data_IF_649308736283
#
_entry.id   IF_649308736283
#
_cell.length_a   1.000
_cell.length_b   1.000
_cell.length_c   1.000
_cell.angle_alpha   90.00
_cell.angle_beta   90.00
_cell.angle_gamma   90.00
#
_symmetry.space_group_name_H-M   'P 1'
#
loop_
_entity.id
_entity.type
_entity.pdbx_description
1 polymer ?
#
# COMPACT_ATOMS: atom_id res chain seq x y z
N UNK A 1 10.77 -16.60 -12.93
CA UNK A 1 10.96 -18.29 -12.68
C UNK A 1 9.57 -18.64 -12.41
N UNK A 2 8.87 -17.90 -11.77
CA UNK A 2 7.49 -18.37 -11.38
C UNK A 2 6.26 -18.45 -12.50
N UNK A 3 6.59 -17.42 -13.31
CA UNK A 3 5.37 -17.34 -14.67
C UNK A 3 5.95 -18.79 -15.33
N UNK A 4 7.01 -19.14 -15.16
CA UNK A 4 7.42 -20.47 -16.08
C UNK A 4 6.84 -21.45 -15.86
N UNK A 5 6.83 -21.61 -14.65
CA UNK A 5 6.21 -23.12 -13.41
C UNK A 5 5.11 -22.47 -13.55
N UNK A 6 4.32 -21.62 -13.67
CA UNK A 6 2.61 -21.71 -13.82
C UNK A 6 2.55 -22.34 -15.87
N UNK A 7 3.11 -21.35 -16.14
CA UNK A 7 3.01 -21.55 -17.70
C UNK A 7 3.18 -23.15 -17.93
N UNK A 8 4.43 -23.65 -17.15
CA UNK A 8 4.83 -25.32 -17.35
C UNK A 8 3.76 -26.03 -16.76
N UNK A 9 2.75 -25.73 -15.59
CA UNK A 9 1.90 -26.59 -14.73
C UNK A 9 0.56 -26.06 -15.70
N UNK A 10 0.20 -25.23 -16.58
CA UNK A 10 -0.92 -25.16 -17.31
C UNK A 10 -0.62 -25.89 -18.75
N UNK A 11 0.72 -25.84 -19.33
CA UNK A 11 0.94 -26.24 -20.30
C UNK A 11 0.77 -28.08 -19.94
N UNK A 12 1.31 -28.72 -18.86
CA UNK A 12 1.62 -30.02 -18.57
C UNK A 12 0.32 -31.07 -18.40
N UNK A 13 -0.83 -29.95 -17.75
CA UNK A 13 -2.23 -30.75 -17.32
C UNK A 13 -3.14 -30.13 -18.06
N UNK A 14 -2.81 -29.36 -19.07
CA UNK A 14 -3.99 -28.38 -19.73
C UNK A 14 -4.90 -27.40 -18.73
N UNK A 15 -5.26 -26.55 -19.57
CA UNK A 15 -6.06 -25.22 -17.92
C UNK A 15 -7.27 -25.76 -17.31
N UNK A 16 -7.78 -27.39 -17.78
CA UNK A 16 -9.00 -28.03 -17.11
C UNK A 16 -8.53 -28.94 -15.94
N UNK A 17 -7.21 -29.55 -16.52
CA UNK A 17 -6.61 -30.65 -15.92
C UNK A 17 -5.72 -30.26 -14.48
N UNK A 18 -6.23 -29.34 -13.97
CA UNK A 18 -5.71 -28.88 -12.66
C UNK A 18 -6.30 -28.96 -11.73
N UNK A 19 -8.04 -28.89 -12.27
CA UNK A 19 -9.08 -29.42 -11.21
C UNK A 19 -8.82 -30.30 -10.18
N UNK A 20 -8.97 -30.27 -8.67
CA UNK A 20 -8.76 -30.37 -7.29
C UNK A 20 -7.36 -30.58 -6.99
N UNK A 21 -6.71 -30.62 -7.77
CA UNK A 21 -5.16 -30.87 -7.61
C UNK A 21 -4.75 -29.81 -6.35
N UNK A 22 -3.95 -30.58 -5.25
CA UNK A 22 -3.83 -29.57 -4.13
C UNK A 22 -2.59 -28.87 -4.18
N UNK A 23 -1.64 -29.12 -5.20
CA UNK A 23 -0.37 -28.12 -5.84
C UNK A 23 -0.82 -26.95 -6.14
N UNK A 24 -2.10 -26.58 -6.37
CA UNK A 24 -2.72 -25.87 -7.13
C UNK A 24 -1.64 -24.11 -6.34
N UNK A 25 -2.51 -24.72 -5.14
CA UNK A 25 -2.74 -23.74 -4.21
C UNK A 25 -1.26 -23.09 -3.67
N UNK A 26 -0.17 -24.03 -3.44
CA UNK A 26 0.97 -23.70 -3.15
C UNK A 26 1.79 -23.37 -4.11
N UNK A 27 1.52 -23.34 -5.74
CA UNK A 27 2.36 -23.05 -6.56
C UNK A 27 1.81 -21.81 -7.03
N UNK A 28 0.21 -21.36 -7.05
CA UNK A 28 0.03 -20.43 -7.85
C UNK A 28 -0.47 -19.05 -6.70
N UNK A 29 0.00 -19.29 -5.06
CA UNK A 29 -0.27 -18.40 -4.18
C UNK A 29 0.92 -18.34 -3.26
N UNK A 30 1.35 -19.29 -2.58
CA UNK A 30 2.42 -19.27 -1.88
C UNK A 30 3.33 -18.93 -2.27
N UNK A 31 3.93 -19.71 -3.44
CA UNK A 31 5.46 -19.59 -4.67
C UNK A 31 5.28 -17.78 -4.97
N UNK A 32 4.58 -17.29 -5.41
CA UNK A 32 4.46 -15.93 -5.76
C UNK A 32 4.34 -14.57 -4.84
N UNK A 33 4.02 -14.94 -3.98
CA UNK A 33 4.06 -14.27 -2.68
C UNK A 33 5.53 -14.52 -1.81
N UNK A 34 5.68 -15.96 -1.70
CA UNK A 34 6.85 -15.76 -1.06
C UNK A 34 7.99 -15.47 -2.24
N UNK A 35 8.26 -15.00 -3.60
CA UNK A 35 8.82 -14.34 -4.23
C UNK A 35 8.93 -13.02 -4.43
N UNK A 36 7.53 -12.42 -4.13
CA UNK A 36 7.51 -11.05 -3.76
C UNK A 36 8.29 -10.39 -2.30
N UNK A 37 8.30 -11.64 -1.08
CA UNK A 37 9.10 -11.34 0.02
C UNK A 37 10.43 -11.35 -0.11
N UNK A 38 10.97 -12.18 -0.90
CA UNK A 38 12.37 -12.74 -1.76
C UNK A 38 12.70 -11.26 -2.22
N UNK A 39 12.03 -10.63 -3.35
CA UNK A 39 12.22 -9.59 -3.98
C UNK A 39 12.17 -8.37 -3.14
N UNK A 40 11.27 -8.24 -2.06
CA UNK A 40 11.57 -7.06 -1.51
C UNK A 40 12.29 -6.90 -0.25
N UNK A 41 12.67 -8.39 0.42
CA UNK A 41 13.96 -8.04 1.45
C UNK A 41 15.39 -7.90 1.03
N UNK A 42 15.39 -8.45 -0.56
CA UNK A 42 16.59 -9.15 -1.10
C UNK A 42 17.31 -8.49 -2.38
N UNK A 43 16.42 -8.36 -2.96
CA UNK A 43 16.25 -7.31 -4.61
C UNK A 43 17.14 -6.34 -5.00
N UNK A 44 17.48 -5.79 -3.89
CA UNK A 44 18.89 -5.29 -3.91
C UNK A 44 20.05 -6.29 -4.14
N UNK A 45 20.52 -7.45 -3.44
CA UNK A 45 21.31 -7.68 -3.42
C UNK A 45 21.22 -8.89 -4.28
N UNK A 46 20.04 -9.14 -4.95
CA UNK A 46 19.85 -10.08 -6.41
C UNK A 46 20.07 -9.84 -7.37
N UNK A 47 20.06 -8.83 -7.67
CA UNK A 47 20.30 -7.99 -8.39
C UNK A 47 21.95 -7.08 -8.54
N UNK A 48 22.07 -7.84 -8.21
CA UNK A 48 23.78 -7.33 -8.10
C UNK A 48 24.29 -6.24 -8.35
N UNK A 49 23.75 -4.74 -7.97
CA UNK A 49 23.60 -3.41 -8.09
C UNK A 49 23.51 -2.95 -9.32
N UNK A 50 23.11 -3.90 -10.34
CA UNK A 50 22.90 -3.73 -11.69
C UNK A 50 22.19 -2.28 -12.20
N UNK A 51 21.11 -2.38 -11.27
CA UNK A 51 20.42 -1.31 -10.94
C UNK A 51 20.50 -0.27 -9.98
N UNK A 52 21.39 -0.11 -9.10
CA UNK A 52 22.33 0.99 -8.24
C UNK A 52 21.79 2.37 -8.72
N UNK A 53 20.84 3.40 -7.80
CA UNK A 53 21.35 4.16 -7.77
C UNK A 53 22.77 5.01 -7.10
N UNK A 54 23.07 5.55 -7.19
CA UNK A 54 24.09 6.62 -6.52
C UNK A 54 23.27 6.82 -5.08
N UNK A 55 23.96 6.76 -3.74
CA UNK A 55 23.14 6.97 -2.80
C UNK A 55 24.07 7.69 -1.87
N UNK A 56 23.54 8.93 -1.25
CA UNK A 56 25.06 9.56 -0.49
C UNK A 56 24.00 9.40 0.66
N UNK A 57 24.88 8.50 1.78
CA UNK A 57 24.21 8.47 2.88
C UNK A 57 24.91 9.01 4.15
N UNK A 58 24.73 9.75 5.37
CA UNK A 58 25.78 10.79 5.89
C UNK A 58 26.53 10.00 6.87
N UNK A 59 26.08 9.03 7.51
CA UNK A 59 26.69 7.63 8.33
C UNK A 59 27.44 6.84 7.53
N UNK A 60 27.50 6.61 6.01
CA UNK A 60 28.31 5.89 5.18
C UNK A 60 29.56 6.60 4.94
N UNK A 61 29.27 8.11 4.41
CA UNK A 61 30.01 9.27 3.45
C UNK A 61 30.77 9.62 4.71
N UNK A 62 30.34 10.27 6.07
CA UNK A 62 31.39 10.98 6.73
C UNK A 62 31.88 9.90 7.81
N UNK A 63 33.71 10.04 7.69
CA UNK A 63 34.35 9.40 8.57
C UNK A 63 33.70 9.12 10.02
N UNK A 64 33.83 8.48 10.76
CA UNK A 64 32.70 8.22 11.87
C UNK A 64 34.07 7.79 13.24
N UNK A 65 35.48 7.68 12.59
CA UNK A 65 36.63 7.47 13.65
C UNK A 65 37.32 8.92 13.97
N UNK A 66 37.54 9.51 13.14
CA UNK A 66 38.29 10.38 12.75
C UNK A 66 37.35 11.46 12.73
N UNK A 67 38.16 12.79 14.32
CA UNK A 67 37.28 13.40 13.96
C UNK A 67 37.82 14.68 13.64
N UNK A 68 38.54 15.18 12.89
CA UNK A 68 39.00 16.23 12.27
C UNK A 68 38.38 15.89 10.97
N UNK A 69 38.33 14.51 10.35
CA UNK A 69 37.99 14.72 9.34
C UNK A 69 36.32 14.81 9.07
N UNK A 70 35.62 13.87 9.90
CA UNK A 70 34.62 14.15 10.26
C UNK A 70 33.94 15.16 10.26
N UNK A 71 34.62 16.34 11.22
CA UNK A 71 34.56 18.01 11.44
C UNK A 71 34.45 18.29 9.86
N UNK A 72 35.64 18.26 9.34
CA UNK A 72 35.60 18.49 7.68
C UNK A 72 34.59 18.32 7.07
N UNK A 73 34.09 17.20 7.08
CA UNK A 73 32.51 16.40 6.37
C UNK A 73 31.73 16.96 6.64
N UNK A 74 31.29 16.99 7.99
CA UNK A 74 29.92 18.05 8.34
C UNK A 74 30.07 19.04 7.92
N UNK A 75 31.45 20.20 7.97
CA UNK A 75 30.96 21.19 7.29
C UNK A 75 30.88 21.46 6.19
N UNK A 76 31.62 20.70 5.03
CA UNK A 76 30.67 20.11 3.51
C UNK A 76 29.64 19.52 3.56
N UNK A 77 29.06 19.06 4.74
CA UNK A 77 27.60 18.51 4.43
C UNK A 77 26.37 18.94 3.36
N UNK A 78 26.44 20.96 3.62
CA UNK A 78 25.43 21.25 2.68
C UNK A 78 25.65 21.17 1.13
N UNK A 79 26.99 21.16 1.03
CA UNK A 79 27.34 21.07 -0.80
C UNK A 79 26.93 19.60 -0.87
N UNK A 80 26.96 18.23 -0.49
CA UNK A 80 26.79 17.09 -0.94
C UNK A 80 25.09 17.41 -1.57
N UNK A 81 24.71 17.61 -0.22
CA UNK A 81 22.92 17.79 -0.41
C UNK A 81 22.58 18.90 -1.56
N UNK A 82 23.27 20.05 -1.74
CA UNK A 82 23.20 21.04 -2.99
C UNK A 82 23.12 20.18 -4.21
N UNK A 83 24.29 19.39 -4.19
CA UNK A 83 24.49 18.63 -5.29
C UNK A 83 23.67 17.13 -5.70
N UNK A 84 22.86 16.72 -4.97
CA UNK A 84 22.08 15.50 -5.08
C UNK A 84 20.86 15.91 -6.35
N UNK A 85 20.74 15.21 -7.17
CA UNK A 85 19.49 15.22 -7.83
C UNK A 85 18.18 15.05 -7.37
N UNK A 86 17.94 14.44 -6.22
CA UNK A 86 16.89 14.05 -5.57
C UNK A 86 17.17 14.03 -4.26
N UNK A 87 15.77 13.95 -3.37
CA UNK A 87 15.93 13.98 -1.75
C UNK A 87 15.24 12.74 -1.55
N UNK A 88 15.39 11.25 -0.67
CA UNK A 88 14.39 10.73 -0.52
C UNK A 88 14.38 10.91 0.98
N UNK A 89 13.75 11.63 1.40
CA UNK A 89 12.95 11.39 3.21
C UNK A 89 12.25 10.14 3.65
N UNK A 90 12.91 9.72 4.44
CA UNK A 90 12.49 8.36 5.45
C UNK A 90 11.87 9.03 6.55
N UNK A 91 10.64 9.08 6.79
CA UNK A 91 10.04 9.96 7.51
C UNK A 91 9.56 8.90 8.62
N UNK A 92 10.30 9.35 10.15
CA UNK A 92 10.03 8.48 11.26
C UNK A 92 9.29 9.88 11.79
N UNK A 93 8.44 9.64 12.82
CA UNK A 93 7.74 10.53 13.78
C UNK A 93 8.64 11.54 14.65
N UNK A 94 9.81 11.66 14.31
CA UNK A 94 11.17 12.64 14.86
C UNK A 94 11.66 13.18 13.63
N UNK A 95 11.34 12.73 12.40
CA UNK A 95 11.82 13.55 11.31
C UNK A 95 12.25 15.18 11.10
N UNK A 96 10.87 15.95 11.41
CA UNK A 96 10.41 17.35 11.35
C UNK A 96 11.25 17.95 12.81
N UNK A 97 11.47 17.10 14.32
CA UNK A 97 12.12 17.40 15.37
C UNK A 97 13.33 17.28 15.12
N UNK A 98 14.33 16.74 14.44
CA UNK A 98 15.52 17.20 14.12
C UNK A 98 16.05 18.15 13.84
N UNK A 99 16.92 19.51 13.82
CA UNK A 99 17.21 20.71 13.14
C UNK A 99 18.53 20.13 12.07
N UNK A 100 19.27 19.11 11.91
CA UNK A 100 19.82 18.65 10.92
C UNK A 100 19.50 18.22 10.06
N UNK A 101 18.03 16.74 9.57
CA UNK A 101 17.32 16.96 8.93
C UNK A 101 16.67 18.10 8.43
N UNK A 102 15.98 19.22 8.99
CA UNK A 102 15.59 20.30 8.23
C UNK A 102 16.94 21.04 8.02
N UNK A 103 17.87 21.26 8.46
CA UNK A 103 18.95 21.85 7.27
C UNK A 103 18.83 21.49 5.97
N UNK A 104 19.35 20.20 6.01
CA UNK A 104 19.62 19.16 4.63
C UNK A 104 17.96 19.37 4.07
N UNK A 105 17.25 19.77 4.32
CA UNK A 105 15.73 19.77 3.87
C UNK A 105 15.72 21.30 3.18
N UNK A 106 16.15 22.12 3.64
CA UNK A 106 16.04 23.44 3.54
C UNK A 106 17.23 23.87 2.72
N UNK A 107 18.42 23.42 2.87
CA UNK A 107 19.75 23.02 1.40
C UNK A 107 19.27 22.61 0.12
N UNK A 108 18.38 21.13 0.34
CA UNK A 108 17.92 20.79 -1.05
C UNK A 108 17.12 21.59 -1.67
N UNK A 109 15.97 22.06 -0.86
CA UNK A 109 14.49 22.68 -1.40
C UNK A 109 15.36 23.93 -2.21
N UNK A 110 16.10 24.49 -1.78
CA UNK A 110 17.28 26.01 -2.51
C UNK A 110 17.56 25.54 -2.96
N UNK A 111 18.56 24.64 -3.92
CA UNK A 111 19.16 24.36 -4.42
C UNK A 111 18.47 23.00 -5.33
N UNK A 112 17.74 21.82 -5.48
CA UNK A 112 17.54 21.07 -6.29
C UNK A 112 15.90 21.21 -6.52
N UNK A 113 15.29 22.30 -5.91
CA UNK A 113 13.66 22.15 -5.89
C UNK A 113 12.95 21.17 -5.39
N UNK A 114 11.72 21.65 -4.72
CA UNK A 114 10.69 20.89 -4.09
C UNK A 114 10.17 19.40 -4.62
N UNK A 115 10.38 20.03 -6.52
CA UNK A 115 9.82 18.58 -7.27
C UNK A 115 10.64 17.44 -7.17
N UNK A 116 11.60 17.39 -6.51
CA UNK A 116 12.55 16.28 -6.80
C UNK A 116 12.90 15.86 -4.71
N UNK A 117 11.74 16.02 -4.44
CA UNK A 117 11.72 15.17 -2.95
C UNK A 117 10.77 14.56 -2.30
N UNK A 118 11.19 13.04 -2.39
CA UNK A 118 10.41 12.13 -2.29
C UNK A 118 10.11 11.84 -1.11
N UNK A 119 9.18 11.72 -0.17
CA UNK A 119 8.67 11.46 1.07
C UNK A 119 7.82 9.94 1.41
N UNK A 120 8.86 8.94 1.47
CA UNK A 120 8.06 7.57 2.25
C UNK A 120 8.23 7.59 3.81
N UNK A 121 7.00 7.94 4.18
CA UNK A 121 6.73 7.22 5.74
C UNK A 121 7.41 5.76 6.06
N UNK A 122 7.81 5.60 7.23
CA UNK A 122 8.67 4.49 7.32
C UNK A 122 6.94 3.32 7.65
N UNK A 123 5.71 3.98 8.31
CA UNK A 123 4.97 3.07 8.66
C UNK A 123 4.45 1.71 7.52
N UNK A 124 4.73 2.73 6.00
CA UNK A 124 4.62 2.00 4.80
C UNK A 124 4.38 0.96 4.55
N UNK A 125 6.06 0.46 4.82
CA UNK A 125 6.05 -1.05 4.64
C UNK A 125 5.56 -2.00 5.65
N UNK A 126 5.78 -1.78 6.64
CA UNK A 126 5.04 -2.51 7.75
C UNK A 126 3.92 -2.80 7.66
N UNK A 127 2.91 -1.81 7.17
CA UNK A 127 1.49 -1.56 6.85
C UNK A 127 0.93 -2.57 6.20
N UNK A 128 1.73 -2.73 4.57
CA UNK A 128 1.55 -3.03 3.54
C UNK A 128 1.87 -4.82 3.95
N UNK A 129 3.37 -4.67 4.31
CA UNK A 129 3.69 -6.22 4.58
C UNK A 129 2.55 -6.98 5.78
N UNK A 130 1.53 -6.50 6.17
CA UNK A 130 1.16 -6.79 7.34
C UNK A 130 -0.60 -7.11 6.60
N UNK A 131 -0.53 -6.39 5.75
CA UNK A 131 -1.89 -6.50 5.20
C UNK A 131 -1.80 -7.63 4.13
N UNK A 132 -0.79 -7.94 2.91
CA UNK A 132 -0.19 -8.56 2.67
C UNK A 132 -0.10 -10.21 3.53
N UNK A 133 0.32 -10.33 4.95
CA UNK A 133 0.04 -11.50 5.46
C UNK A 133 -1.51 -11.77 6.04
N UNK A 134 -2.08 -10.84 6.65
CA UNK A 134 -3.46 -11.22 6.74
C UNK A 134 -3.93 -11.33 5.37
N UNK A 135 -3.78 -11.04 4.42
CA UNK A 135 -4.76 -11.75 2.95
C UNK A 135 -4.37 -12.94 2.78
N UNK A 136 -3.04 -13.52 2.82
CA UNK A 136 -2.90 -14.47 2.94
C UNK A 136 -3.37 -15.40 3.86
N UNK A 137 -3.20 -14.93 5.26
CA UNK A 137 -3.67 -16.04 6.33
C UNK A 137 -5.44 -16.13 5.55
N UNK A 138 -6.05 -15.07 5.05
CA UNK A 138 -7.62 -15.21 4.80
C UNK A 138 -7.72 -16.20 3.25
N UNK A 139 -6.83 -16.50 2.46
CA UNK A 139 -6.84 -17.05 1.21
C UNK A 139 -6.51 -18.37 1.74
N UNK A 140 -5.40 -18.52 2.69
CA UNK A 140 -5.25 -20.14 3.11
C UNK A 140 -6.42 -20.28 4.09
N UNK A 141 -7.19 -19.62 4.66
CA UNK A 141 -8.08 -20.37 5.98
C UNK A 141 -9.21 -20.51 4.61
N UNK A 142 -9.55 -20.00 3.85
CA UNK A 142 -10.69 -20.02 2.56
C UNK A 142 -10.54 -21.24 2.10
N UNK A 143 -9.28 -21.84 1.50
CA UNK A 143 -8.67 -22.81 0.89
C UNK A 143 -8.96 -24.17 2.26
N UNK A 144 -8.27 -23.78 3.33
CA UNK A 144 -8.65 -24.95 4.41
C UNK A 144 -9.80 -25.24 4.53
N UNK A 145 -11.30 -24.36 3.99
CA UNK A 145 -12.53 -24.36 4.32
C UNK A 145 -12.75 -25.17 2.78
N UNK A 146 -11.92 -25.47 2.13
CA UNK A 146 -12.51 -25.91 0.77
C UNK A 146 -12.53 -27.15 0.92
N UNK A 147 -11.17 -27.71 1.60
CA UNK A 147 -10.26 -29.05 1.86
C UNK A 147 -11.52 -29.56 2.84
N UNK A 148 -11.58 -29.18 3.92
CA UNK A 148 -12.51 -29.78 5.02
C UNK A 148 -13.70 -29.83 4.97
N UNK A 149 -14.62 -28.84 4.04
CA UNK A 149 -15.68 -28.65 3.44
C UNK A 149 -15.99 -28.65 1.91
N UNK A 150 -15.58 -30.19 1.45
CA UNK A 150 -15.32 -30.01 -0.08
C UNK A 150 -16.96 -29.65 -0.55
N UNK A 151 -17.12 -29.03 -1.49
CA UNK A 151 -18.15 -28.30 -2.31
C UNK A 151 -19.62 -27.96 -1.38
N UNK A 152 -18.91 -27.64 -0.64
CA UNK A 152 -19.92 -26.51 0.50
C UNK A 152 -20.72 -25.79 -0.06
N UNK A 153 -20.21 -24.78 -0.58
CA UNK A 153 -21.13 -24.11 -1.51
C UNK A 153 -22.07 -24.47 -2.58
N UNK A 154 -22.05 -25.95 -2.96
CA UNK A 154 -23.31 -26.39 -3.82
C UNK A 154 -23.95 -27.40 -2.75
N UNK A 155 -23.41 -27.56 -1.88
CA UNK A 155 -24.36 -28.08 -0.98
C UNK A 155 -25.58 -27.15 -0.21
N UNK A 156 -25.08 -25.78 -0.75
CA UNK A 156 -26.09 -24.51 0.03
C UNK A 156 -27.13 -24.08 -1.16
N UNK A 157 -26.32 -24.70 -2.11
CA UNK A 157 -27.42 -24.18 -3.57
C UNK A 157 -29.03 -24.46 -3.48
N UNK A 158 -29.50 -26.03 -3.02
CA UNK A 158 -30.62 -26.20 -3.11
C UNK A 158 -31.35 -25.67 -1.55
N UNK A 159 -30.61 -25.14 -0.57
CA UNK A 159 -31.80 -24.69 0.31
C UNK A 159 -32.01 -23.24 0.38
N UNK A 160 -30.87 -22.75 -0.07
CA UNK A 160 -30.69 -21.45 -0.23
C UNK A 160 -32.49 -20.83 -1.55
N UNK A 161 -32.13 -21.94 -2.68
CA UNK A 161 -33.06 -21.82 -3.83
C UNK A 161 -33.95 -22.22 -3.19
N UNK A 162 -34.74 -23.01 -2.41
CA UNK A 162 -35.92 -22.78 -1.97
C UNK A 162 -36.45 -22.11 -0.99
N UNK A 163 -35.20 -21.32 -0.44
CA UNK A 163 -35.81 -20.31 0.62
C UNK A 163 -35.98 -19.65 -0.02
N UNK A 164 -35.03 -18.69 -1.11
CA UNK A 164 -35.23 -17.72 -1.98
C UNK A 164 -36.84 -17.90 -3.02
N UNK A 165 -36.87 -18.91 -3.17
CA UNK A 165 -38.31 -19.40 -3.86
C UNK A 165 -39.50 -18.88 -3.81
N UNK A 166 -39.47 -19.37 -1.82
CA UNK A 166 -40.87 -18.94 -1.28
C UNK A 166 -41.14 -17.77 -0.65
N UNK A 167 -40.04 -16.46 -0.98
CA UNK A 167 -39.81 -15.38 -0.57
C UNK A 167 -39.95 -14.26 -1.78
N UNK A 168 -39.29 -14.88 -3.14
CA UNK A 168 -39.58 -14.26 -4.46
C UNK A 168 -39.60 -14.40 -5.23
N UNK A 169 -40.30 -15.83 -5.46
CA UNK A 169 -40.95 -16.63 -6.23
C UNK A 169 -39.36 -17.21 -7.14
N UNK A 170 -40.75 -17.77 -8.50
CA UNK A 170 -40.01 -18.82 -9.33
C UNK A 170 -39.48 -18.47 -10.47
N UNK A 171 -38.97 -17.13 -10.38
CA UNK A 171 -37.82 -16.41 -11.30
C UNK A 171 -36.31 -16.81 -11.18
N UNK A 172 -36.23 -17.77 -12.25
CA UNK A 172 -34.55 -18.40 -12.48
C UNK A 172 -33.46 -17.59 -12.43
N UNK A 173 -33.18 -16.46 -13.56
CA UNK A 173 -32.34 -15.76 -13.06
C UNK A 173 -32.43 -14.93 -11.38
N UNK A 174 -33.59 -14.61 -11.00
CA UNK A 174 -33.36 -13.82 -9.09
C UNK A 174 -32.87 -15.21 -8.15
N UNK A 175 -33.55 -16.32 -8.51
CA UNK A 175 -33.14 -17.72 -8.18
C UNK A 175 -31.44 -17.76 -7.81
N UNK A 176 -30.64 -17.40 -9.03
CA UNK A 176 -29.89 -17.91 -8.98
C UNK A 176 -28.63 -16.74 -8.70
N UNK A 177 -29.47 -15.61 -9.10
CA UNK A 177 -28.51 -14.28 -8.67
C UNK A 177 -28.58 -14.35 -6.99
N UNK A 178 -29.76 -14.71 -6.10
CA UNK A 178 -29.60 -14.30 -4.81
C UNK A 178 -28.92 -15.68 -4.59
N UNK A 179 -28.72 -17.03 -4.44
CA UNK A 179 -27.75 -17.80 -4.41
C UNK A 179 -26.77 -17.59 -4.45
N UNK A 180 -26.04 -17.33 -5.41
CA UNK A 180 -24.42 -17.09 -5.87
C UNK A 180 -23.74 -15.78 -5.51
N UNK A 181 -24.90 -14.91 -4.34
CA UNK A 181 -24.46 -13.29 -4.01
C UNK A 181 -24.46 -14.26 -2.45
N UNK A 182 -25.56 -14.72 -1.80
CA UNK A 182 -25.20 -15.55 -0.29
C UNK A 182 -24.28 -16.37 -0.32
N UNK A 183 -23.79 -17.43 -1.00
CA UNK A 183 -22.65 -17.98 -1.21
C UNK A 183 -21.18 -16.92 -0.78
N UNK A 184 -21.09 -16.41 -1.78
CA UNK A 184 -19.93 -14.97 -1.89
C UNK A 184 -20.29 -14.52 -0.66
N UNK A 185 -21.06 -13.69 -0.03
CA UNK A 185 -21.29 -13.28 1.54
C UNK A 185 -20.48 -14.16 2.62
N UNK A 186 -21.29 -15.31 2.36
CA UNK A 186 -20.62 -16.64 3.24
C UNK A 186 -18.90 -16.57 3.52
N UNK A 187 -18.77 -16.85 2.37
CA UNK A 187 -17.13 -16.40 1.48
C UNK A 187 -16.15 -15.67 2.29
N UNK A 188 -16.77 -14.76 2.50
CA UNK A 188 -15.97 -13.58 3.03
C UNK A 188 -15.55 -13.74 5.10
N UNK A 189 -16.41 -15.00 5.68
CA UNK A 189 -16.39 -15.47 6.79
C UNK A 189 -15.14 -15.22 7.53
N UNK A 190 -13.41 -15.74 6.69
CA UNK A 190 -12.35 -16.19 6.64
C UNK A 190 -12.00 -14.64 7.22
N UNK A 191 -12.29 -13.90 6.83
CA UNK A 191 -11.86 -12.60 7.23
C UNK A 191 -12.08 -11.97 8.92
N UNK A 192 -13.22 -12.65 9.04
CA UNK A 192 -13.60 -12.20 10.46
C UNK A 192 -12.36 -12.53 11.39
N UNK A 193 -11.75 -13.83 10.91
CA UNK A 193 -10.37 -14.18 11.70
C UNK A 193 -9.26 -12.87 11.80
N UNK A 194 -9.00 -12.40 10.79
CA UNK A 194 -8.21 -11.79 10.40
C UNK A 194 -8.68 -10.04 10.89
N UNK A 195 -9.59 -9.49 11.11
CA UNK A 195 -10.22 -8.32 11.64
C UNK A 195 -10.08 -7.47 12.67
N UNK A 196 -9.19 -8.45 13.62
CA UNK A 196 -9.06 -7.92 14.58
C UNK A 196 -7.27 -7.34 14.44
N UNK A 197 -6.18 -8.50 13.68
CA UNK A 197 -5.03 -7.61 13.69
C UNK A 197 -5.35 -6.84 12.52
N UNK A 198 -6.06 -6.62 11.74
CA UNK A 198 -6.75 -5.35 10.60
C UNK A 198 -7.14 -4.02 11.17
N UNK A 199 -7.52 -4.89 12.57
CA UNK A 199 -7.62 -3.39 13.22
C UNK A 199 -6.61 -2.25 13.69
N UNK A 200 -5.93 -3.12 14.45
CA UNK A 200 -4.36 -2.38 15.00
C UNK A 200 -3.35 -1.74 13.78
N UNK A 201 -3.11 -2.61 12.92
CA UNK A 201 -2.50 -2.44 11.66
C UNK A 201 -2.80 -0.62 10.93
N UNK A 202 -4.32 -1.22 10.39
CA UNK A 202 -4.82 0.15 10.11
C UNK A 202 -5.00 1.38 10.72
N UNK A 203 -5.40 1.08 12.28
CA UNK A 203 -5.29 2.76 13.00
C UNK A 203 -3.66 3.03 13.34
N UNK A 204 -2.95 2.14 13.27
CA UNK A 204 -1.26 2.61 12.80
C UNK A 204 -1.13 3.37 11.75
N UNK A 205 -1.73 3.26 10.78
CA UNK A 205 -1.74 3.83 9.70
C UNK A 205 -2.49 4.78 9.56
N UNK A 206 -3.49 5.43 10.44
CA UNK A 206 -3.98 6.08 10.49
C UNK A 206 -3.40 7.18 11.65
N UNK A 207 -2.90 6.99 12.65
CA UNK A 207 -2.29 7.65 13.36
C UNK A 207 -1.17 8.59 13.11
N UNK A 208 -0.35 8.02 12.24
CA UNK A 208 1.05 7.77 12.27
C UNK A 208 0.93 9.00 10.53
N UNK A 209 0.28 8.43 9.77
CA UNK A 209 -0.47 9.28 8.71
C UNK A 209 -0.84 10.72 9.16
N UNK A 210 -1.22 10.87 10.05
CA UNK A 210 -2.24 12.03 10.70
C UNK A 210 -0.73 12.82 11.10
N UNK A 211 0.21 11.66 12.06
CA UNK A 211 0.92 12.53 12.40
C UNK A 211 2.08 13.47 11.70
N UNK A 212 2.39 12.83 10.49
CA UNK A 212 3.32 13.69 9.60
C UNK A 212 2.72 14.61 9.11
N UNK A 213 1.26 14.77 9.01
CA UNK A 213 0.16 15.83 8.08
C UNK A 213 0.14 17.03 9.18
N UNK A 214 0.23 16.52 10.44
CA UNK A 214 0.50 17.51 11.45
C UNK A 214 1.12 18.16 11.71
N UNK A 215 2.46 17.58 11.56
CA UNK A 215 3.72 18.06 11.98
C UNK A 215 4.33 19.00 11.24
N UNK A 216 3.55 18.67 9.59
CA UNK A 216 4.06 19.44 8.44
C UNK A 216 3.27 21.02 8.48
N UNK A 217 2.08 20.79 9.20
CA UNK A 217 1.24 21.93 9.15
C UNK A 217 1.45 22.87 10.37
N UNK A 218 2.03 22.24 10.87
CA UNK A 218 2.28 23.10 12.70
C UNK A 218 3.69 23.44 12.59
N UNK A 219 4.54 23.20 11.49
CA UNK A 219 5.78 23.08 11.34
C UNK A 219 6.52 24.03 11.82
N UNK A 220 7.71 24.21 12.72
CA UNK A 220 8.49 25.45 13.25
C UNK A 220 9.77 24.83 13.13
N UNK A 221 10.86 25.30 12.49
CA UNK A 221 12.17 25.02 12.67
C UNK A 221 12.63 25.40 13.85
N UNK A 222 12.20 26.20 14.64
CA UNK A 222 12.79 27.10 15.74
C UNK A 222 12.69 25.91 17.04
N UNK A 223 11.70 25.38 16.76
CA UNK A 223 10.70 24.08 18.00
C UNK A 223 11.81 22.85 17.05
N UNK A 224 12.24 22.70 16.65
CA UNK A 224 13.20 21.23 16.06
C UNK A 224 14.08 21.43 17.11
N UNK A 225 14.55 20.02 17.73
CA UNK A 225 15.53 19.76 18.89
C UNK A 225 16.67 19.56 17.80
N UNK A 226 17.77 20.56 18.70
CA UNK A 226 19.46 20.03 18.40
C UNK A 226 19.92 19.11 18.60
N UNK A 227 21.11 18.21 18.10
CA UNK A 227 21.80 17.01 19.23
C UNK A 227 22.26 17.87 20.23
N UNK A 228 23.15 18.42 19.48
CA UNK A 228 24.08 19.39 20.15
C UNK A 228 23.55 20.82 20.59
N UNK A 229 23.41 21.33 21.74
CA UNK A 229 22.63 22.61 21.73
C UNK A 229 23.30 23.76 20.96
N UNK A 230 25.19 23.76 20.90
CA UNK A 230 26.02 24.36 20.60
C UNK A 230 26.08 24.48 19.40
N UNK A 231 25.56 24.02 18.12
CA UNK A 231 25.07 24.21 16.77
C UNK A 231 24.15 24.52 16.39
N UNK A 232 23.03 24.75 17.23
CA UNK A 232 21.67 25.45 16.70
C UNK A 232 22.21 26.51 16.17
N UNK A 233 22.83 27.77 16.66
CA UNK A 233 23.32 29.18 15.95
C UNK A 233 23.55 28.74 15.08
N UNK A 234 24.78 27.98 14.89
CA UNK A 234 25.77 27.94 12.92
C UNK A 234 24.38 27.07 12.25
N UNK A 235 23.33 26.53 12.48
CA UNK A 235 22.20 25.65 11.74
C UNK A 235 21.37 26.68 11.31
N UNK A 236 20.88 27.03 12.45
CA UNK A 236 19.55 28.63 12.14
C UNK A 236 20.35 29.47 11.19
N UNK A 237 21.70 30.42 11.05
CA UNK A 237 22.62 31.30 10.45
C UNK A 237 22.51 30.58 9.17
N UNK A 238 22.86 29.31 8.94
CA UNK A 238 22.48 28.51 7.36
C UNK A 238 21.48 28.28 6.88
N UNK A 239 20.28 28.37 7.37
CA UNK A 239 19.10 28.37 7.15
C UNK A 239 18.62 29.63 6.98
N UNK A 240 18.68 30.65 7.67
CA UNK A 240 18.68 32.36 6.98
C UNK A 240 19.74 32.55 5.71
N UNK A 241 20.83 31.76 5.84
CA UNK A 241 21.38 32.52 5.02
C UNK A 241 21.28 32.18 3.23
N UNK A 242 20.10 31.00 3.51
CA UNK A 242 19.64 30.22 2.06
C UNK A 242 17.93 30.94 1.87
N UNK A 243 17.70 31.45 2.83
CA UNK A 243 16.38 32.05 2.89
C UNK A 243 16.95 33.94 2.64
N UNK A 244 17.99 34.51 2.94
CA UNK A 244 18.34 35.92 2.95
C UNK A 244 17.67 36.22 1.62
N UNK A 245 18.81 35.97 0.50
CA UNK A 245 19.29 36.23 -0.59
C UNK A 245 18.84 36.07 -1.84
N UNK A 246 17.93 36.88 -2.35
CA UNK A 246 18.08 36.87 -3.55
C UNK A 246 18.96 37.01 -5.00
N UNK A 247 20.22 37.08 -3.87
CA UNK A 247 21.85 37.19 -4.94
C UNK A 247 22.86 36.68 -4.38
N UNK A 248 23.15 35.06 -4.22
CA UNK A 248 24.79 34.96 -3.69
C UNK A 248 25.17 34.72 -5.38
N UNK A 249 26.26 35.34 -4.88
CA UNK A 249 27.09 35.39 -6.59
C UNK A 249 27.63 34.45 -7.48
N UNK A 250 27.28 34.88 -8.75
CA UNK A 250 28.00 33.88 -9.85
C UNK A 250 29.18 33.03 -9.59
N UNK A 251 30.03 32.33 -9.14
CA UNK A 251 31.31 31.89 -9.23
C UNK A 251 31.35 31.20 -10.61
N UNK A 252 31.42 32.35 -11.56
CA UNK A 252 32.45 32.14 -12.53
C UNK A 252 33.72 31.02 -12.25
N UNK A 253 33.22 30.10 -12.52
CA UNK A 253 34.59 28.60 -11.76
C UNK A 253 34.87 28.49 -13.57
N UNK A 254 35.96 28.74 -13.99
CA UNK A 254 35.84 28.16 -15.39
C UNK A 254 36.26 27.04 -15.62
N UNK A 255 35.21 26.51 -16.60
CA UNK A 255 35.02 25.64 -17.53
C UNK A 255 35.12 24.00 -17.23
N UNK A 256 33.94 23.55 -17.04
CA UNK A 256 33.45 22.15 -17.49
C UNK A 256 31.98 22.15 -17.29
N UNK A 257 31.41 21.67 -18.36
CA UNK A 257 30.21 21.35 -18.64
C UNK A 257 29.30 20.88 -17.21
N UNK A 258 28.75 21.60 -16.28
CA UNK A 258 27.79 21.53 -15.57
C UNK A 258 26.52 22.05 -15.29
N UNK A 259 25.30 21.16 -15.41
CA UNK A 259 24.18 21.28 -15.95
C UNK A 259 23.63 22.49 -15.29
N UNK A 260 23.09 23.83 -15.79
CA UNK A 260 22.31 24.96 -14.98
C UNK A 260 21.84 24.42 -13.67
N UNK A 261 22.19 24.11 -12.38
CA UNK A 261 21.39 23.70 -11.34
C UNK A 261 20.20 25.14 -11.10
N UNK A 262 19.16 25.06 -11.46
CA UNK A 262 18.12 26.04 -11.48
C UNK A 262 17.52 26.53 -10.02
N UNK A 263 18.20 27.28 -9.51
CA UNK A 263 17.69 27.85 -8.26
C UNK A 263 16.20 28.32 -8.46
N UNK A 264 15.55 28.29 -6.47
CA UNK A 264 13.82 28.90 -6.53
C UNK A 264 14.25 30.05 -6.70
N UNK A 265 13.44 31.01 -6.79
CA UNK A 265 13.60 32.39 -6.59
C UNK A 265 12.73 33.04 -5.46
N UNK A 266 12.92 32.92 -4.31
CA UNK A 266 11.55 33.09 -3.01
C UNK A 266 11.16 34.57 -3.10
N UNK A 267 9.82 35.24 -3.18
CA UNK A 267 9.70 36.32 -3.11
C UNK A 267 9.56 36.90 -1.76
N UNK A 268 10.57 38.40 -1.81
CA UNK A 268 11.09 38.78 -0.95
C UNK A 268 10.34 39.95 -0.31
N UNK A 269 9.55 40.07 0.39
CA UNK A 269 9.19 41.38 1.01
C UNK A 269 9.30 41.06 2.53
N UNK A 270 9.88 41.53 3.19
CA UNK A 270 9.69 41.80 4.63
C UNK A 270 10.00 40.74 5.52
N UNK A 271 9.97 40.26 5.22
CA UNK A 271 9.62 38.06 5.98
C UNK A 271 11.00 37.58 6.37
N UNK A 272 10.87 36.97 7.83
CA UNK A 272 11.87 36.69 8.35
C UNK A 272 12.35 35.32 7.39
N UNK A 273 13.51 34.96 7.49
CA UNK A 273 13.96 34.01 6.48
C UNK A 273 14.00 32.70 7.18
N UNK A 274 13.43 32.25 8.33
CA UNK A 274 13.09 31.19 8.80
C UNK A 274 11.42 31.01 8.86
N UNK A 275 10.79 32.09 9.01
CA UNK A 275 9.70 32.12 8.48
C UNK A 275 9.02 31.74 7.17
N UNK A 276 10.28 32.36 6.11
CA UNK A 276 9.73 31.78 4.56
C UNK A 276 10.16 30.28 4.54
N UNK A 277 11.05 29.37 5.25
CA UNK A 277 11.47 28.37 5.50
C UNK A 277 10.24 27.65 5.96
N UNK A 278 9.54 27.60 6.98
CA UNK A 278 8.33 27.31 7.63
C UNK A 278 7.24 27.24 6.87
N UNK A 279 7.25 28.59 6.18
CA UNK A 279 5.73 28.80 5.07
C UNK A 279 6.23 27.76 4.10
N UNK A 280 7.29 27.61 3.40
CA UNK A 280 7.41 26.56 2.48
C UNK A 280 7.42 25.05 2.57
N UNK A 281 7.43 24.58 4.20
CA UNK A 281 7.20 23.38 4.54
C UNK A 281 5.42 23.30 4.57
N UNK A 282 5.26 24.12 5.06
CA UNK A 282 3.91 24.32 5.42
C UNK A 282 3.07 23.94 4.49
N UNK A 283 3.47 25.26 3.12
CA UNK A 283 2.88 24.59 2.25
C UNK A 283 2.76 23.81 1.20
N UNK A 284 4.08 24.89 0.04
CA UNK A 284 4.23 24.29 -0.75
C UNK A 284 4.76 22.29 -0.53
N UNK A 285 5.62 22.11 0.04
CA UNK A 285 5.76 20.16 0.40
C UNK A 285 4.71 20.03 0.96
N UNK A 286 4.54 20.14 1.74
CA UNK A 286 2.43 20.17 2.48
C UNK A 286 1.83 19.34 1.00
N UNK A 287 1.55 20.62 0.11
CA UNK A 287 0.87 19.84 -0.96
C UNK A 287 1.38 18.87 -1.82
N UNK A 288 2.43 19.00 -2.01
CA UNK A 288 3.10 18.07 -3.01
C UNK A 288 3.31 16.34 -2.25
N UNK A 289 3.77 16.20 -0.90
CA UNK A 289 3.38 15.14 -0.15
C UNK A 289 1.86 14.93 -0.25
N UNK A 290 0.99 15.63 0.12
CA UNK A 290 -0.56 15.16 -0.18
C UNK A 290 -0.99 14.76 -1.26
N UNK A 291 -0.29 15.20 -2.30
CA UNK A 291 -0.17 14.89 -4.03
C UNK A 291 0.58 13.28 -4.13
N UNK A 292 1.33 13.04 -3.51
CA UNK A 292 2.15 11.86 -3.82
C UNK A 292 1.76 10.71 -2.82
N UNK A 293 1.52 11.10 -2.29
CA UNK A 293 0.51 9.93 -0.79
C UNK A 293 -0.75 9.85 0.08
N UNK A 294 -0.97 11.48 -0.83
CA UNK A 294 -2.57 11.64 -0.03
C UNK A 294 -2.79 11.70 1.54
N UNK A 295 -4.27 12.09 1.91
CA UNK A 295 -3.93 12.43 3.33
C UNK A 295 -4.20 10.54 4.10
N UNK A 296 -4.75 10.85 5.20
CA UNK A 296 -4.69 9.54 6.23
C UNK A 296 -5.90 8.55 5.95
N UNK A 297 -6.91 8.90 4.84
CA UNK A 297 -8.07 8.24 4.62
C UNK A 297 -7.91 7.51 3.33
N UNK A 298 -6.39 8.14 1.83
CA UNK A 298 -6.59 7.17 0.69
C UNK A 298 -5.38 6.48 0.99
N UNK A 299 -5.75 5.39 0.31
CA UNK A 299 -4.24 4.70 -0.29
C UNK A 299 -4.40 4.71 -1.84
N UNK A 300 -3.44 4.59 -2.14
CA UNK A 300 -3.03 4.58 -3.87
C UNK A 300 -3.79 3.09 -4.41
N UNK A 301 -4.08 3.21 -5.76
CA UNK A 301 -4.83 2.14 -6.43
C UNK A 301 -3.95 0.95 -6.04
N UNK A 302 -2.73 1.33 -6.63
CA UNK A 302 -1.63 0.32 -6.95
C UNK A 302 -1.42 -0.53 -5.44
N UNK A 303 -1.08 0.48 -4.63
CA UNK A 303 -1.06 -0.26 -3.06
C UNK A 303 -2.22 -0.81 -2.65
N UNK A 304 -3.49 -0.78 -2.69
CA UNK A 304 -4.07 -1.76 -2.45
C UNK A 304 -4.30 -2.58 -3.12
N UNK A 305 -4.21 -2.69 -4.41
CA UNK A 305 -4.09 -3.75 -5.42
C UNK A 305 -2.69 -4.90 -4.86
N UNK A 306 -1.91 -4.14 -4.46
CA UNK A 306 -0.74 -5.03 -3.92
C UNK A 306 -0.86 -5.28 -2.46
N UNK A 307 -1.74 -4.73 -1.70
CA UNK A 307 -2.24 -5.31 -0.86
C UNK A 307 -3.25 -6.71 -0.54
N UNK A 308 -4.00 -6.78 -1.88
CA UNK A 308 -4.54 -7.92 -1.81
C UNK A 308 -3.91 -8.64 -2.77
N UNK A 309 -2.82 -8.84 -3.03
CA UNK A 309 -1.58 -9.82 -4.15
C UNK A 309 -2.15 -11.35 -3.77
N UNK A 310 -2.84 -11.74 -2.10
CA UNK A 310 -2.56 -13.35 -2.29
C UNK A 310 -3.94 -13.84 -2.65
N UNK A 311 -4.72 -12.53 -2.11
CA UNK A 311 -6.39 -13.06 -2.87
C UNK A 311 -6.56 -13.00 -4.38
N UNK A 312 -5.73 -12.58 -4.79
CA UNK A 312 -5.34 -11.70 -6.55
C UNK A 312 -4.77 -12.92 -7.30
N UNK A 313 -3.66 -13.61 -6.32
CA UNK A 313 -3.07 -15.24 -7.20
C UNK A 313 -4.17 -16.30 -6.40
N UNK A 314 -4.92 -16.42 -5.51
CA UNK A 314 -5.87 -16.93 -5.09
C UNK A 314 -7.48 -17.17 -6.17
N UNK A 315 -8.03 -16.23 -6.80
CA UNK A 315 -8.39 -16.20 -7.78
C UNK A 315 -8.30 -17.14 -8.91
N UNK A 316 -6.95 -17.42 -9.18
CA UNK A 316 -6.44 -18.52 -10.29
C UNK A 316 -6.43 -19.65 -9.46
N UNK A 317 -6.49 -19.38 -8.44
CA UNK A 317 -6.48 -20.93 -7.77
C UNK A 317 -8.02 -21.78 -7.86
N UNK A 318 -9.09 -20.94 -7.42
CA UNK A 318 -10.76 -20.69 -8.06
C UNK A 318 -10.89 -21.57 -9.23
N UNK A 319 -10.54 -20.44 -10.31
CA UNK A 319 -10.35 -20.63 -11.66
C UNK A 319 -10.29 -22.08 -11.94
N UNK A 320 -8.94 -22.47 -11.93
CA UNK A 320 -8.28 -23.88 -12.70
C UNK A 320 -8.06 -24.93 -11.57
N UNK A 321 -8.63 -24.67 -10.39
CA UNK A 321 -8.68 -25.76 -9.26
C UNK A 321 -10.58 -26.33 -9.59
N UNK A 322 -10.97 -25.91 -10.15
CA UNK A 322 -12.49 -25.77 -10.47
C UNK A 322 -13.38 -26.00 -9.08
N UNK A 323 -13.08 -25.24 -8.16
CA UNK A 323 -13.62 -25.65 -6.65
C UNK A 323 -13.18 -27.34 -5.61
N UNK A 324 -11.82 -27.10 -6.17
CA UNK A 324 -10.91 -28.37 -5.77
C UNK A 324 -11.82 -29.88 -6.13
N UNK A 325 -12.60 -29.37 -7.16
CA UNK A 325 -12.79 -31.00 -7.83
C UNK A 325 -12.59 -31.09 -9.39
N UNK A 326 -13.03 -32.12 -10.05
CA UNK A 326 -12.94 -32.45 -11.68
C UNK A 326 -13.78 -31.43 -11.92
N UNK A 327 -12.70 -30.38 -13.03
CA UNK A 327 -13.60 -29.58 -13.45
C UNK A 327 -15.18 -29.75 -14.08
N UNK A 328 -15.23 -30.94 -15.00
CA UNK A 328 -16.01 -31.51 -16.04
C UNK A 328 -17.48 -31.68 -14.76
N UNK A 329 -16.99 -32.04 -13.67
CA UNK A 329 -18.29 -32.17 -12.35
C UNK A 329 -18.67 -31.10 -12.13
N UNK A 330 -17.60 -29.94 -11.73
CA UNK A 330 -17.75 -28.94 -10.97
C UNK A 330 -18.65 -28.00 -11.56
N UNK A 331 -18.52 -27.79 -13.03
CA UNK A 331 -19.27 -26.93 -14.40
C UNK A 331 -20.85 -27.42 -14.29
N UNK A 332 -20.89 -28.75 -14.09
CA UNK A 332 -22.11 -29.75 -14.42
C UNK A 332 -23.02 -29.84 -13.34
N UNK A 333 -22.37 -29.57 -12.10
CA UNK A 333 -23.55 -29.10 -10.81
C UNK A 333 -23.16 -27.79 -10.78
N UNK A 334 -22.48 -27.00 -11.21
CA UNK A 334 -22.92 -25.68 -11.12
C UNK A 334 -23.87 -25.19 -11.71
N UNK A 335 -24.41 -25.91 -12.95
CA UNK A 335 -25.04 -25.62 -14.12
C UNK A 335 -25.06 -25.30 -15.23
N UNK A 336 -23.78 -24.93 -15.45
CA UNK A 336 -23.28 -24.94 -17.01
C UNK A 336 -23.15 -25.65 -17.89
N UNK A 337 -23.31 -25.27 -19.30
CA UNK A 337 -23.36 -26.07 -20.17
C UNK A 337 -21.89 -27.11 -21.16
N UNK A 338 -20.74 -25.93 -20.21
CA UNK A 338 -19.48 -26.85 -20.90
C UNK A 338 -18.59 -26.31 -19.90
N UNK A 339 -17.25 -26.76 -19.62
CA UNK A 339 -16.52 -26.43 -18.85
C UNK A 339 -15.73 -24.88 -18.83
N UNK A 340 -15.39 -24.63 -20.58
CA UNK A 340 -15.39 -23.44 -21.02
C UNK A 340 -15.74 -21.95 -20.64
N UNK A 341 -17.38 -22.42 -20.59
CA UNK A 341 -18.23 -21.35 -20.11
C UNK A 341 -17.91 -21.25 -18.53
N UNK A 342 -18.10 -22.40 -17.70
CA UNK A 342 -17.85 -22.20 -16.27
C UNK A 342 -16.47 -21.40 -16.08
N UNK A 343 -15.26 -21.63 -16.68
CA UNK A 343 -14.11 -21.25 -16.37
C UNK A 343 -14.41 -19.44 -17.04
N UNK A 344 -14.54 -19.30 -17.88
CA UNK A 344 -14.70 -18.07 -18.77
C UNK A 344 -15.28 -17.02 -17.10
N UNK A 345 -16.52 -17.36 -16.95
CA UNK A 345 -17.84 -17.19 -16.04
C UNK A 345 -16.65 -16.72 -14.84
N UNK A 346 -16.23 -17.47 -14.45
CA UNK A 346 -15.11 -17.30 -13.32
C UNK A 346 -13.93 -16.14 -13.02
N UNK A 347 -13.05 -16.22 -14.85
CA UNK A 347 -12.57 -15.48 -14.87
C UNK A 347 -13.18 -13.87 -15.02
N UNK A 348 -14.38 -13.81 -15.32
CA UNK A 348 -14.72 -12.46 -15.76
C UNK A 348 -15.09 -11.67 -14.34
N UNK A 349 -16.14 -12.67 -13.71
CA UNK A 349 -16.35 -12.28 -12.22
C UNK A 349 -14.95 -12.03 -10.98
N UNK A 350 -14.20 -12.46 -11.19
CA UNK A 350 -12.86 -12.47 -10.37
C UNK A 350 -12.14 -11.06 -10.90
N UNK A 351 -12.06 -11.13 -12.20
CA UNK A 351 -11.67 -9.73 -12.74
C UNK A 351 -12.13 -8.48 -12.25
N UNK A 352 -13.51 -8.22 -12.48
CA UNK A 352 -14.54 -7.37 -12.27
C UNK A 352 -14.66 -7.23 -10.58
N UNK A 353 -14.25 -8.34 -9.28
CA UNK A 353 -14.28 -8.11 -8.35
C UNK A 353 -13.07 -7.78 -7.93
N UNK A 354 -11.68 -8.18 -8.78
CA UNK A 354 -10.42 -7.42 -8.32
C UNK A 354 -10.39 -5.97 -8.64
N UNK A 355 -11.06 -5.28 -9.63
CA UNK A 355 -10.88 -3.93 -10.05
C UNK A 355 -12.05 -3.05 -9.28
N UNK A 356 -13.02 -4.00 -8.93
CA UNK A 356 -14.05 -2.69 -8.52
C UNK A 356 -13.91 -3.40 -6.93
N UNK A 357 -13.76 -3.95 -6.11
CA UNK A 357 -14.62 -4.42 -4.75
C UNK A 357 -12.92 -4.39 -4.11
N UNK A 358 -11.72 -5.34 -4.39
CA UNK A 358 -10.60 -5.14 -3.67
C UNK A 358 -10.17 -3.81 -3.49
N UNK A 359 -9.66 -2.50 -4.09
CA UNK A 359 -9.37 -1.44 -4.03
C UNK A 359 -9.41 -0.50 -3.23
N UNK A 360 -11.78 -0.44 -3.28
CA UNK A 360 -12.03 0.03 -2.04
C UNK A 360 -12.32 -0.25 -0.91
N UNK A 361 -11.62 -1.05 -0.73
CA UNK A 361 -11.94 -2.38 0.92
C UNK A 361 -11.62 -1.12 2.22
N UNK A 362 -9.59 -1.08 1.21
CA UNK A 362 -8.88 -0.40 2.58
C UNK A 362 -9.50 1.33 2.93
N UNK A 363 -9.97 1.76 1.69
CA UNK A 363 -10.14 3.09 2.25
C UNK A 363 -11.62 3.47 3.21
N UNK A 364 -12.83 2.10 2.64
CA UNK A 364 -13.76 1.90 3.73
C UNK A 364 -13.37 1.66 4.58
N UNK A 365 -12.49 0.82 5.12
CA UNK A 365 -12.42 0.44 6.74
C UNK A 365 -11.25 1.59 7.08
N UNK A 366 -10.20 2.17 6.45
CA UNK A 366 -9.94 3.32 6.84
C UNK A 366 -11.24 4.85 7.62
N UNK A 367 -12.10 4.88 6.28
CA UNK A 367 -13.46 5.94 7.04
C UNK A 367 -14.49 5.52 8.12
N UNK A 368 -14.58 4.37 8.24
CA UNK A 368 -14.90 3.73 9.15
C UNK A 368 -14.35 3.53 10.36
N UNK A 369 -13.23 3.33 10.48
CA UNK A 369 -12.16 3.13 11.88
C UNK A 369 -12.29 4.51 12.23
N UNK A 370 -12.08 5.47 11.43
CA UNK A 370 -11.35 7.07 11.55
C UNK A 370 -12.67 7.47 12.01
N UNK A 371 -14.05 7.69 11.34
CA UNK A 371 -15.59 7.94 11.99
C UNK A 371 -15.70 7.34 13.03
N UNK A 372 -14.93 6.83 14.19
CA UNK A 372 -15.52 5.59 15.73
C UNK A 372 -14.54 6.56 16.12
N UNK A 373 -12.85 6.88 15.72
CA UNK A 373 -12.41 6.48 16.40
C UNK A 373 -11.96 8.16 17.04
N UNK A 374 -12.60 9.02 16.12
CA UNK A 374 -13.01 10.39 16.29
C UNK A 374 -14.15 10.98 17.07
N UNK A 375 -14.98 10.15 17.43
CA UNK A 375 -15.90 10.57 18.44
C UNK A 375 -15.31 10.43 19.82
N UNK A 376 -14.81 9.77 20.79
CA UNK A 376 -13.92 9.83 21.26
C UNK A 376 -12.50 8.08 21.56
N UNK A 377 -12.07 8.48 22.99
CA UNK A 377 -10.88 7.28 22.68
C UNK A 377 -11.60 6.51 24.18
N UNK A 378 -12.81 6.38 23.81
CA UNK A 378 -13.04 5.47 25.19
C UNK A 378 -13.16 3.99 24.88
N UNK A 379 -13.03 3.12 25.88
CA UNK A 379 -13.43 1.38 25.28
C UNK A 379 -14.60 1.51 24.39
N UNK A 380 -15.73 1.95 24.59
CA UNK A 380 -16.99 2.16 23.76
C UNK A 380 -16.97 2.19 22.06
N UNK A 381 -15.61 3.33 21.84
CA UNK A 381 -15.53 3.79 20.54
C UNK A 381 -14.38 2.96 20.29
N UNK A 382 -13.64 2.58 21.13
CA UNK A 382 -12.45 1.70 20.17
C UNK A 382 -13.02 0.10 20.18
N UNK A 383 -14.25 -0.23 20.83
CA UNK A 383 -14.97 -1.54 20.49
C UNK A 383 -15.55 -1.18 18.95
N UNK A 384 -16.47 -0.18 18.83
CA UNK A 384 -16.88 0.26 17.73
C UNK A 384 -16.17 0.46 16.50
N UNK A 385 -15.19 0.81 17.02
CA UNK A 385 -13.70 0.64 15.65
C UNK A 385 -13.65 -0.63 15.46
N UNK A 386 -13.10 -1.26 16.20
CA UNK A 386 -12.95 -2.33 16.20
C UNK A 386 -13.95 -3.55 15.62
N UNK A 387 -15.39 -3.23 15.98
CA UNK A 387 -16.43 -3.85 14.49
C UNK A 387 -16.67 -3.31 13.07
N UNK A 388 -15.99 -2.02 13.10
CA UNK A 388 -15.79 -1.86 11.53
C UNK A 388 -14.88 -2.78 10.45
N UNK A 389 -13.91 -3.36 11.01
CA UNK A 389 -13.12 -4.00 10.08
C UNK A 389 -13.94 -5.37 9.86
N UNK A 390 -14.33 -6.39 10.60
CA UNK A 390 -15.45 -7.31 9.71
C UNK A 390 -16.63 -6.74 9.14
N UNK A 391 -17.15 -5.47 9.58
CA UNK A 391 -18.06 -5.28 8.43
C UNK A 391 -17.75 -4.61 7.01
N UNK A 392 -16.52 -3.62 7.21
CA UNK A 392 -15.70 -3.57 6.21
C UNK A 392 -15.52 -4.59 4.78
N UNK A 393 -15.02 -6.07 5.45
CA UNK A 393 -15.06 -6.96 4.43
C UNK A 393 -16.52 -7.43 4.07
N UNK A 394 -17.50 -7.40 4.95
CA UNK A 394 -18.96 -8.37 4.64
C UNK A 394 -19.28 -7.14 3.72
N UNK A 395 -19.00 -5.97 4.01
CA UNK A 395 -19.23 -4.71 2.80
C UNK A 395 -18.70 -5.32 1.28
N UNK A 396 -17.20 -5.64 0.93
CA UNK A 396 -16.38 -6.01 0.01
C UNK A 396 -16.79 -7.69 -0.59
N UNK A 397 -17.65 -8.52 0.58
CA UNK A 397 -18.04 -9.43 0.13
C UNK A 397 -18.95 -9.16 -0.62
N UNK A 398 -19.96 -8.37 0.01
CA UNK A 398 -21.40 -7.57 -0.52
C UNK A 398 -21.13 -7.36 -1.91
N UNK A 399 -20.49 -6.65 -2.26
CA UNK A 399 -20.13 -6.34 -3.50
C UNK A 399 -19.47 -7.49 -4.32
N UNK A 400 -18.66 -7.87 -4.10
CA UNK A 400 -18.43 -9.46 -5.01
C UNK A 400 -19.96 -9.95 -5.11
N UNK A 401 -20.35 -10.28 -3.97
CA UNK A 401 -21.73 -11.36 -4.02
C UNK A 401 -22.71 -10.35 -5.43
N UNK A 402 -22.60 -9.74 -5.53
CA UNK A 402 -23.62 -8.69 -6.60
C UNK A 402 -22.75 -8.66 -7.71
N UNK A 403 -21.60 -8.94 -8.06
CA UNK A 403 -20.57 -8.79 -8.84
C UNK A 403 -20.86 -10.10 -9.05
N UNK A 404 -20.53 -11.03 -8.44
CA UNK A 404 -21.10 -12.78 -9.49
C UNK A 404 -22.80 -13.04 -9.10
N UNK A 405 -23.24 -12.56 -8.39
CA UNK A 405 -24.65 -13.19 -8.50
C UNK A 405 -25.60 -12.35 -10.21
N UNK A 406 -24.53 -11.14 -10.60
CA UNK A 406 -25.24 -10.88 -11.88
C UNK A 406 -24.83 -11.26 -13.18
N UNK A 407 -23.52 -11.84 -12.56
CA UNK A 407 -22.57 -12.31 -14.01
C UNK A 407 -23.53 -13.77 -14.11
N UNK A 408 -23.85 -14.51 -13.02
CA UNK A 408 -24.26 -15.91 -13.61
C UNK A 408 -25.74 -15.83 -13.48
N UNK A 409 -26.65 -14.89 -13.45
CA UNK A 409 -28.17 -14.51 -13.67
C UNK A 409 -27.99 -14.45 -15.15
N UNK A 410 -26.72 -13.68 -15.95
CA UNK A 410 -26.73 -12.99 -16.87
C UNK A 410 -26.31 -14.31 -18.31
N UNK A 411 -25.56 -15.39 -17.22
CA UNK A 411 -24.96 -16.41 -18.58
C UNK A 411 -25.63 -17.97 -18.27
N UNK A 412 -26.10 -18.14 -17.13
CA UNK A 412 -26.93 -19.12 -16.94
C UNK A 412 -28.61 -19.08 -17.23
#
# INVERSE_FOLDING_TARGET
MWSLLAIALVGMFGVAGLGGNVCVFPCLVCLPVATFFVVFFFGQDLTGARWSMSLWVDKLCIHQTDLELKAKQIAALPVFVAHASRMLILWDETYFERLWCNLELATFVHNGGIQNVDLLPLWLAPWLLCSILLDLLSAGLFELLEHVLPNWSMRWVPPIMEATESLLGKNPAMLKFVTCCVIWMFSGITYLLVSVPSFFSFRMKLRNHQLLLDQMSAFDVRAAKCALQADRNAIEEHVVALFEGGNAPVKEGSGVDDGEVRRQRFSLEDRDPLNCFNEHVKGPLLALVESQIGNELRVPFHIALIACLPMIFYSSVNVLACDNGPCEISAVLSGYSSVTQYMVTQVVAWTLTIFLSFPVTSPILLRMINFAVSRGNGPLELFMALLCCPLAYMWSYTCGGLIWGSIVALVQ
#
